data_IF_551177618132
#
_entry.id   IF_551177618132
#
_cell.length_a   1.000
_cell.length_b   1.000
_cell.length_c   1.000
_cell.angle_alpha   90.00
_cell.angle_beta   90.00
_cell.angle_gamma   90.00
#
_symmetry.space_group_name_H-M   'P 1'
#
loop_
_entity.id
_entity.type
_entity.pdbx_description
1 polymer ?
#
# COMPACT_ATOMS: atom_id res chain seq x y z
N UNK A 1 6.11 78.58 -3.13
CA UNK A 1 6.97 77.94 -2.23
C UNK A 1 5.83 76.99 -1.79
N UNK A 2 5.97 75.41 -2.74
CA UNK A 2 5.18 74.52 -2.64
C UNK A 2 5.49 73.42 -1.54
N UNK A 3 4.62 72.63 -0.48
CA UNK A 3 3.82 71.72 0.17
C UNK A 3 5.14 70.38 0.24
N UNK A 4 5.27 70.12 1.37
CA UNK A 4 5.69 68.88 1.89
C UNK A 4 4.56 67.82 1.90
N UNK A 5 4.84 66.70 1.09
CA UNK A 5 4.38 65.56 0.83
C UNK A 5 5.07 64.23 1.31
N UNK A 6 4.76 63.76 2.60
CA UNK A 6 5.72 62.47 2.42
C UNK A 6 5.09 61.40 1.97
N UNK A 7 6.07 60.14 1.14
CA UNK A 7 5.28 59.02 0.99
C UNK A 7 5.61 58.01 1.86
N UNK A 8 4.66 57.14 2.45
CA UNK A 8 4.82 56.14 3.13
C UNK A 8 5.07 54.85 2.27
N UNK A 9 5.68 54.18 2.47
CA UNK A 9 5.90 52.69 1.90
C UNK A 9 4.84 52.20 2.55
N UNK A 10 3.33 51.35 1.87
CA UNK A 10 2.95 50.10 1.96
C UNK A 10 3.54 48.97 2.34
N UNK A 11 3.59 48.29 3.89
CA UNK A 11 4.78 47.18 3.84
C UNK A 11 3.38 45.56 3.25
N UNK A 12 3.54 45.03 2.07
CA UNK A 12 2.51 44.25 1.99
C UNK A 12 3.08 42.75 2.76
N UNK A 13 2.17 42.51 3.83
CA UNK A 13 2.86 41.72 4.75
C UNK A 13 1.74 40.11 3.72
N UNK A 14 2.70 39.75 3.29
CA UNK A 14 2.39 38.08 2.85
C UNK A 14 2.23 37.23 3.73
N UNK A 15 1.26 36.69 4.16
CA UNK A 15 1.16 35.78 5.18
C UNK A 15 1.35 33.99 4.71
N UNK A 16 2.24 34.07 5.08
CA UNK A 16 2.77 32.46 4.51
C UNK A 16 2.25 31.23 5.48
N UNK A 17 0.90 30.98 4.96
CA UNK A 17 0.30 29.94 5.35
C UNK A 17 0.62 28.61 5.24
N UNK A 18 1.29 28.32 6.84
CA UNK A 18 2.14 26.88 7.11
C UNK A 18 1.07 26.08 6.88
N UNK A 19 0.96 25.23 5.61
CA UNK A 19 0.51 23.84 5.61
C UNK A 19 1.12 23.01 6.18
N UNK A 20 0.76 22.86 7.92
CA UNK A 20 0.87 21.24 8.05
C UNK A 20 0.29 20.33 7.48
N UNK A 21 1.33 19.89 6.88
CA UNK A 21 1.49 18.70 6.26
C UNK A 21 1.18 17.55 7.35
N UNK A 22 -0.16 17.09 7.64
CA UNK A 22 -0.48 16.03 8.77
C UNK A 22 0.50 14.66 7.99
N UNK A 23 1.67 14.44 8.42
CA UNK A 23 2.50 13.02 7.73
C UNK A 23 1.76 12.07 8.10
N UNK A 24 1.08 11.12 7.49
CA UNK A 24 0.09 10.12 8.27
C UNK A 24 1.30 9.17 8.60
N UNK A 25 0.96 8.39 9.56
CA UNK A 25 2.13 7.23 10.15
C UNK A 25 2.36 6.46 9.24
N UNK A 26 3.49 6.26 9.29
CA UNK A 26 3.93 4.82 8.11
C UNK A 26 2.80 3.51 9.04
N UNK A 27 2.27 2.85 8.21
CA UNK A 27 1.84 1.51 8.94
C UNK A 27 3.22 0.31 8.66
N UNK A 28 3.19 -0.30 9.37
CA UNK A 28 4.64 -1.58 9.21
C UNK A 28 3.50 -2.67 8.61
N UNK A 29 4.09 -3.44 7.88
CA UNK A 29 3.71 -5.20 7.91
C UNK A 29 4.95 -5.69 7.59
N UNK A 30 5.12 -7.07 8.38
CA UNK A 30 5.91 -8.00 8.55
C UNK A 30 5.20 -9.34 8.16
N UNK A 31 6.20 -9.48 7.01
CA UNK A 31 5.88 -11.31 6.96
C UNK A 31 5.82 -12.27 7.69
N UNK A 32 5.38 -12.08 8.54
CA UNK A 32 5.35 -13.30 9.60
C UNK A 32 5.06 -14.67 9.17
N UNK A 33 6.14 -15.44 9.35
CA UNK A 33 6.06 -17.11 8.53
C UNK A 33 6.20 -17.66 9.96
N UNK A 34 6.27 -17.32 11.37
CA UNK A 34 6.44 -18.66 12.42
C UNK A 34 5.66 -19.35 12.41
N UNK A 35 4.05 -19.31 12.47
CA UNK A 35 2.95 -20.80 11.87
C UNK A 35 3.10 -21.47 10.97
N UNK A 36 3.51 -20.75 10.08
CA UNK A 36 3.63 -20.85 8.50
C UNK A 36 3.67 -22.68 8.45
N UNK A 37 2.93 -23.49 7.58
CA UNK A 37 2.92 -24.68 7.75
C UNK A 37 4.53 -25.03 6.80
N UNK A 38 5.33 -26.02 7.07
CA UNK A 38 6.68 -26.41 5.99
C UNK A 38 5.81 -27.29 5.20
N UNK A 39 6.39 -26.61 3.66
CA UNK A 39 6.25 -27.21 2.74
C UNK A 39 4.88 -26.48 1.93
N UNK A 40 4.23 -25.69 2.86
CA UNK A 40 2.91 -24.70 1.89
C UNK A 40 3.88 -23.46 1.45
N UNK A 41 2.70 -22.60 0.52
CA UNK A 41 2.65 -21.48 0.13
C UNK A 41 2.32 -20.52 1.37
N UNK A 42 3.15 -19.57 1.58
CA UNK A 42 3.07 -18.95 2.93
C UNK A 42 1.68 -18.09 2.39
N UNK A 43 1.14 -17.52 3.14
CA UNK A 43 -0.05 -16.95 3.09
C UNK A 43 -0.89 -15.73 2.66
N UNK A 44 -1.48 -15.24 1.85
CA UNK A 44 -1.14 -14.39 1.41
C UNK A 44 -0.92 -13.94 0.04
N UNK A 45 0.24 -15.02 -0.49
CA UNK A 45 1.10 -14.93 -1.48
C UNK A 45 0.29 -15.93 -2.49
N UNK A 46 0.76 -15.37 -3.53
CA UNK A 46 0.35 -15.84 -5.47
C UNK A 46 1.77 -16.68 -5.71
N UNK A 47 1.60 -17.56 -6.36
CA UNK A 47 2.80 -17.74 -7.43
C UNK A 47 2.57 -17.52 -8.59
N UNK A 48 3.81 -16.43 -9.20
CA UNK A 48 3.79 -16.06 -10.82
C UNK A 48 4.90 -15.94 -11.37
N UNK A 49 4.81 -16.22 -12.67
CA UNK A 49 5.38 -16.14 -13.87
C UNK A 49 5.31 -15.29 -15.02
N UNK A 50 6.63 -14.77 -14.85
CA UNK A 50 6.78 -13.61 -16.00
C UNK A 50 7.92 -14.03 -16.73
N UNK A 51 7.44 -14.52 -18.19
CA UNK A 51 8.32 -14.80 -19.42
C UNK A 51 7.88 -16.10 -19.51
N UNK A 52 8.84 -17.88 -19.91
CA UNK A 52 9.05 -18.23 -20.42
C UNK A 52 8.99 -19.60 -19.14
N UNK A 53 9.00 -20.68 -19.54
CA UNK A 53 8.92 -21.87 -18.69
C UNK A 53 8.21 -22.41 -18.10
N UNK A 54 8.55 -23.05 -16.66
CA UNK A 54 7.00 -23.30 -15.50
C UNK A 54 7.03 -22.46 -14.84
N UNK A 55 5.78 -22.38 -13.96
CA UNK A 55 6.26 -21.49 -12.46
C UNK A 55 6.80 -21.65 -11.33
N UNK A 56 7.18 -20.77 -10.32
CA UNK A 56 8.24 -21.51 -9.23
C UNK A 56 7.58 -22.79 -8.78
N UNK A 57 8.33 -22.96 -7.64
CA UNK A 57 8.21 -23.88 -6.40
C UNK A 57 8.73 -23.42 -5.30
N UNK A 58 7.21 -22.56 -4.66
CA UNK A 58 7.63 -21.90 -3.74
C UNK A 58 7.37 -22.70 -2.66
N UNK A 59 7.96 -22.99 -1.45
CA UNK A 59 7.72 -23.20 -0.12
C UNK A 59 7.60 -22.69 0.76
N UNK A 60 7.69 -22.69 2.44
CA UNK A 60 7.81 -22.67 3.67
C UNK A 60 8.89 -23.76 4.14
N UNK A 61 10.36 -23.49 4.51
CA UNK A 61 11.64 -24.51 4.95
C UNK A 61 11.67 -23.97 6.16
N UNK A 62 12.68 -24.60 6.88
CA UNK A 62 13.35 -23.93 7.80
C UNK A 62 14.98 -23.51 7.13
N UNK A 63 16.06 -22.35 7.89
CA UNK A 63 17.20 -22.10 8.01
C UNK A 63 17.47 -21.73 9.21
N UNK A 64 19.09 -21.88 9.59
CA UNK A 64 19.45 -20.98 10.30
C UNK A 64 19.80 -19.45 9.81
N UNK A 65 18.87 -18.53 10.28
CA UNK A 65 18.70 -16.92 10.21
C UNK A 65 19.42 -16.37 10.80
N UNK A 66 20.49 -14.98 10.79
CA UNK A 66 21.34 -14.71 11.55
C UNK A 66 20.02 -13.47 12.28
N UNK A 67 20.33 -13.69 13.60
CA UNK A 67 19.46 -12.85 14.59
C UNK A 67 19.77 -11.50 13.97
N UNK A 68 18.36 -10.36 14.09
CA UNK A 68 18.37 -8.94 14.14
C UNK A 68 19.23 -8.62 15.43
N UNK A 69 19.26 -8.96 16.49
CA UNK A 69 20.11 -8.87 17.68
C UNK A 69 21.09 -9.11 18.31
N UNK A 70 22.03 -8.44 18.03
CA UNK A 70 23.38 -8.35 18.27
C UNK A 70 23.26 -8.59 20.43
N UNK A 71 24.24 -9.41 20.55
CA UNK A 71 24.00 -9.71 22.11
C UNK A 71 25.07 -8.49 22.60
N UNK A 72 24.53 -7.88 24.03
CA UNK A 72 25.31 -7.06 24.86
C UNK A 72 26.92 -7.62 25.21
N UNK A 73 26.95 -8.44 24.48
CA UNK A 73 28.65 -9.16 24.68
C UNK A 73 29.64 -9.09 23.77
N UNK A 74 28.76 -8.39 22.24
CA UNK A 74 29.55 -8.08 21.35
C UNK A 74 30.24 -9.34 20.46
N UNK A 75 30.03 -10.17 20.82
CA UNK A 75 30.57 -11.92 20.14
C UNK A 75 29.93 -12.46 19.28
N UNK A 76 29.38 -12.75 18.59
CA UNK A 76 28.25 -13.82 17.60
C UNK A 76 26.69 -13.42 17.23
N UNK A 77 26.60 -13.32 15.99
CA UNK A 77 25.31 -12.85 15.28
C UNK A 77 24.96 -14.61 15.78
N UNK A 78 23.90 -14.47 16.88
CA UNK A 78 23.13 -15.99 17.26
C UNK A 78 22.07 -15.85 15.88
N UNK A 79 22.63 -17.07 15.44
CA UNK A 79 21.68 -17.97 14.08
C UNK A 79 20.82 -19.03 15.25
N UNK A 80 19.50 -18.51 14.43
CA UNK A 80 18.19 -19.10 15.32
C UNK A 80 17.73 -19.91 13.89
N UNK A 81 17.04 -21.45 14.06
CA UNK A 81 16.54 -22.08 12.93
C UNK A 81 14.97 -20.99 13.03
N UNK A 82 14.49 -20.65 12.02
CA UNK A 82 13.44 -19.85 11.21
C UNK A 82 13.25 -20.26 10.41
N UNK A 83 11.78 -19.79 10.01
CA UNK A 83 11.13 -20.25 9.02
C UNK A 83 11.36 -18.75 7.57
N UNK A 84 11.61 -19.64 6.32
CA UNK A 84 12.20 -18.77 5.18
C UNK A 84 10.81 -19.74 4.28
N UNK A 85 11.24 -18.93 3.29
CA UNK A 85 10.42 -18.49 1.82
C UNK A 85 11.49 -18.93 0.88
N UNK A 86 11.57 -20.61 0.52
CA UNK A 86 12.46 -21.38 -0.86
C UNK A 86 11.50 -21.21 -1.92
N UNK A 87 12.49 -20.82 -2.92
CA UNK A 87 12.13 -21.29 -4.85
C UNK A 87 13.18 -22.18 -4.87
N UNK A 88 12.79 -23.73 -5.32
CA UNK A 88 13.34 -24.53 -5.53
C UNK A 88 13.13 -25.18 -6.95
N UNK A 89 12.41 -24.55 -8.06
CA UNK A 89 12.17 -25.13 -9.37
C UNK A 89 13.83 -25.02 -10.05
N UNK A 90 14.18 -26.28 -10.59
CA UNK A 90 15.16 -26.36 -11.08
C UNK A 90 15.19 -25.89 -12.88
N UNK A 91 14.02 -25.59 -13.06
CA UNK A 91 13.99 -24.94 -14.64
C UNK A 91 14.81 -23.70 -15.15
N UNK A 92 15.58 -24.24 -15.60
CA UNK A 92 16.88 -23.13 -16.31
C UNK A 92 16.75 -22.36 -17.53
N UNK A 93 15.29 -22.35 -18.43
CA UNK A 93 14.70 -21.39 -19.32
C UNK A 93 15.54 -20.35 -18.42
N UNK A 94 16.25 -18.84 -19.72
CA UNK A 94 16.73 -18.19 -19.47
C UNK A 94 16.09 -16.97 -19.16
N UNK A 95 14.68 -16.60 -19.78
CA UNK A 95 13.93 -15.23 -19.60
C UNK A 95 12.58 -16.16 -18.84
N UNK A 96 12.99 -16.66 -17.88
CA UNK A 96 12.12 -17.11 -16.90
C UNK A 96 11.99 -16.92 -15.49
N UNK A 97 11.22 -15.87 -15.39
CA UNK A 97 11.77 -14.91 -13.57
C UNK A 97 9.92 -15.30 -12.64
N UNK A 98 10.62 -16.18 -11.88
CA UNK A 98 9.54 -16.87 -10.99
C UNK A 98 9.21 -15.92 -9.85
N UNK A 99 8.26 -15.44 -9.33
CA UNK A 99 7.95 -14.44 -8.69
C UNK A 99 6.96 -15.17 -7.27
N UNK A 100 6.67 -14.49 -6.43
CA UNK A 100 5.91 -14.89 -5.51
C UNK A 100 5.44 -13.42 -4.62
N UNK A 101 4.36 -13.20 -5.30
CA UNK A 101 3.66 -11.98 -5.17
C UNK A 101 2.67 -11.88 -3.94
N UNK A 102 2.49 -11.00 -2.55
CA UNK A 102 1.80 -10.58 -2.08
C UNK A 102 0.67 -9.79 -2.26
N UNK A 103 -0.51 -10.55 -2.59
CA UNK A 103 -1.70 -10.17 -3.12
C UNK A 103 -2.80 -9.14 -1.70
N UNK A 104 -2.09 -9.02 -1.12
CA UNK A 104 -2.99 -8.04 0.07
C UNK A 104 -3.64 -6.96 -0.19
N UNK A 105 -2.43 -5.97 -0.99
CA UNK A 105 -2.79 -4.64 -1.06
C UNK A 105 -1.81 -4.34 -1.81
N UNK A 106 -1.98 -2.92 -2.46
CA UNK A 106 -1.73 -2.41 -3.39
C UNK A 106 -0.83 -0.70 -2.74
N UNK A 107 0.82 -0.67 -3.01
CA UNK A 107 1.55 0.29 -2.64
C UNK A 107 1.90 0.96 -3.36
N UNK A 108 1.83 2.58 -2.89
CA UNK A 108 2.70 3.86 -3.62
C UNK A 108 4.10 4.19 -3.00
N UNK A 109 4.11 4.54 -1.91
CA UNK A 109 4.79 4.99 -1.47
C UNK A 109 5.06 3.53 0.16
N UNK A 110 6.43 2.85 0.08
CA UNK A 110 7.06 2.51 1.30
C UNK A 110 8.39 2.18 0.75
N UNK A 111 8.65 1.29 1.98
CA UNK A 111 9.99 0.65 1.98
C UNK A 111 10.04 -0.77 2.34
N UNK A 112 10.39 -1.56 1.74
CA UNK A 112 10.05 -3.41 1.45
C UNK A 112 11.76 -3.64 1.97
N UNK A 113 12.19 -4.43 2.69
CA UNK A 113 13.15 -5.37 2.94
C UNK A 113 13.27 -6.59 3.36
N UNK A 114 14.19 -7.34 2.59
CA UNK A 114 13.72 -9.04 3.11
C UNK A 114 15.43 -8.75 3.63
N UNK A 115 15.49 -10.48 4.20
CA UNK A 115 16.73 -11.33 3.78
C UNK A 115 16.94 -12.24 2.63
N UNK A 116 17.70 -12.48 1.51
CA UNK A 116 17.80 -13.08 0.67
C UNK A 116 19.18 -13.84 1.15
N UNK A 117 18.85 -15.15 0.57
CA UNK A 117 20.35 -16.19 0.36
C UNK A 117 20.12 -17.02 -1.15
N UNK A 118 21.16 -16.59 -1.99
CA UNK A 118 21.22 -17.77 -3.02
C UNK A 118 22.00 -19.19 -2.75
N UNK A 119 21.43 -20.00 -3.05
CA UNK A 119 21.87 -21.10 -2.25
C UNK A 119 22.59 -22.06 -3.57
N UNK A 120 21.42 -21.96 -4.66
CA UNK A 120 22.23 -22.82 -5.97
C UNK A 120 21.83 -22.58 -7.46
N UNK A 121 22.02 -23.07 -8.19
CA UNK A 121 21.65 -23.11 -9.63
C UNK A 121 23.02 -23.12 -10.87
N UNK A 122 22.62 -23.79 -11.92
CA UNK A 122 23.66 -23.86 -13.09
C UNK A 122 23.91 -22.84 -14.05
N UNK A 123 22.31 -22.48 -14.29
CA UNK A 123 21.98 -21.18 -15.58
C UNK A 123 22.34 -20.04 -14.61
N UNK A 124 21.39 -19.71 -13.46
CA UNK A 124 21.18 -18.36 -12.27
C UNK A 124 21.85 -18.68 -10.83
N UNK A 125 22.30 -17.53 -10.44
CA UNK A 125 22.31 -17.51 -8.70
C UNK A 125 21.67 -16.34 -8.42
N UNK A 126 20.48 -16.50 -8.31
CA UNK A 126 20.08 -14.86 -8.11
C UNK A 126 18.79 -15.06 -7.19
N UNK A 127 18.74 -14.42 -6.53
CA UNK A 127 17.46 -13.48 -5.54
C UNK A 127 17.29 -12.12 -5.61
N UNK A 128 15.97 -11.70 -5.57
CA UNK A 128 15.50 -10.26 -5.97
C UNK A 128 14.29 -9.91 -5.24
N UNK A 129 13.67 -8.77 -5.47
CA UNK A 129 12.27 -8.20 -4.72
C UNK A 129 11.96 -7.45 -6.27
N UNK A 130 10.50 -8.26 -6.19
CA UNK A 130 9.83 -7.68 -7.25
C UNK A 130 8.97 -6.31 -6.39
N UNK A 131 8.59 -5.38 -7.05
CA UNK A 131 7.92 -4.39 -6.28
C UNK A 131 7.40 -3.38 -8.03
N UNK A 132 5.98 -2.60 -7.11
CA UNK A 132 5.13 -2.06 -8.16
C UNK A 132 4.56 -2.60 -9.14
N UNK A 133 4.17 -3.88 -8.76
CA UNK A 133 3.93 -5.05 -9.41
C UNK A 133 2.68 -4.89 -10.12
N UNK A 134 1.85 -5.05 -10.82
CA UNK A 134 0.38 -5.13 -11.95
C UNK A 134 0.77 -6.42 -12.02
N UNK A 135 0.83 -6.63 -13.02
CA UNK A 135 1.02 -8.35 -13.86
C UNK A 135 2.31 -8.89 -14.19
N UNK A 136 1.97 -9.93 -14.59
CA UNK A 136 3.42 -10.93 -15.61
C UNK A 136 3.88 -9.68 -16.54
N UNK A 137 3.70 -8.58 -17.34
CA UNK A 137 4.04 -7.87 -18.10
C UNK A 137 4.34 -6.38 -17.28
N UNK A 138 4.13 -6.24 -15.92
CA UNK A 138 4.39 -4.88 -15.86
C UNK A 138 4.71 -4.95 -14.18
N UNK A 139 6.14 -4.61 -14.23
CA UNK A 139 6.91 -4.95 -12.88
C UNK A 139 8.27 -4.29 -12.68
N UNK A 140 8.72 -3.84 -11.52
CA UNK A 140 9.95 -3.50 -11.34
C UNK A 140 10.50 -4.54 -10.60
N UNK A 141 11.39 -4.84 -10.41
CA UNK A 141 12.77 -5.79 -9.52
C UNK A 141 13.94 -5.31 -9.45
N UNK A 142 14.47 -6.01 -8.38
CA UNK A 142 16.04 -5.67 -8.13
C UNK A 142 16.51 -7.04 -7.50
N UNK A 143 17.17 -7.22 -8.12
CA UNK A 143 18.10 -8.48 -7.66
C UNK A 143 19.72 -8.69 -7.48
N UNK A 144 19.94 -9.27 -6.66
CA UNK A 144 21.78 -10.41 -6.34
C UNK A 144 21.86 -10.59 -7.51
N UNK A 145 22.83 -11.55 -7.47
CA UNK A 145 23.54 -12.52 -8.57
C UNK A 145 24.77 -12.69 -7.89
N UNK A 146 24.40 -13.46 -7.39
CA UNK A 146 26.53 -14.74 -6.82
C UNK A 146 27.27 -14.71 -7.83
N UNK A 147 26.69 -15.73 -8.95
CA UNK A 147 27.30 -16.01 -10.53
C UNK A 147 28.02 -15.33 -10.63
N UNK A 148 27.04 -13.47 -11.06
CA UNK A 148 27.50 -12.50 -11.82
C UNK A 148 28.38 -11.40 -11.50
N UNK A 149 28.22 -11.67 -9.76
CA UNK A 149 29.06 -10.79 -9.11
C UNK A 149 28.20 -9.53 -9.13
N UNK A 150 26.29 -9.10 -9.27
CA UNK A 150 25.87 -7.97 -9.42
C UNK A 150 24.82 -7.69 -8.66
N UNK A 151 24.37 -5.94 -8.80
CA UNK A 151 23.65 -5.86 -7.69
C UNK A 151 22.50 -4.57 -9.15
N UNK A 152 21.22 -5.18 -9.74
CA UNK A 152 21.47 -4.47 -10.43
C UNK A 152 19.44 -4.69 -10.48
N UNK A 153 18.81 -3.35 -11.13
CA UNK A 153 17.23 -3.09 -11.15
C UNK A 153 17.09 -3.10 -12.65
N UNK A 154 15.78 -3.35 -12.70
CA UNK A 154 15.42 -3.80 -14.07
C UNK A 154 13.73 -2.86 -13.55
N UNK A 155 13.03 -2.92 -15.34
CA UNK A 155 12.30 -2.69 -15.19
C UNK A 155 11.26 -3.72 -16.51
N UNK A 156 10.20 -4.53 -16.48
CA UNK A 156 9.71 -4.75 -17.35
C UNK A 156 8.24 -4.09 -17.78
N UNK A 157 8.31 -4.08 -18.65
CA UNK A 157 7.13 -2.92 -19.54
C UNK A 157 6.04 -3.60 -20.88
N UNK A 158 5.18 -4.20 -20.44
CA UNK A 158 5.04 -4.51 -21.59
C UNK A 158 5.13 -6.23 -22.10
N UNK A 159 5.96 -6.61 -20.79
CA UNK A 159 6.76 -8.00 -21.35
C UNK A 159 8.27 -7.77 -21.59
N UNK A 160 8.84 -6.35 -21.70
CA UNK A 160 9.97 -5.52 -22.45
C UNK A 160 10.77 -5.58 -21.45
N UNK A 161 11.98 -6.50 -21.13
CA UNK A 161 12.67 -6.06 -20.16
C UNK A 161 13.78 -4.68 -20.35
N UNK A 162 14.12 -4.13 -19.24
CA UNK A 162 14.91 -2.74 -19.98
C UNK A 162 16.35 -3.21 -19.46
N UNK A 163 17.35 -2.52 -19.93
CA UNK A 163 18.54 -2.57 -19.54
C UNK A 163 19.10 -2.58 -18.12
N UNK A 164 19.89 -3.07 -17.43
CA UNK A 164 20.06 -3.25 -15.96
C UNK A 164 20.80 -2.03 -15.65
N UNK A 165 20.60 -1.55 -14.52
CA UNK A 165 20.90 -0.29 -13.30
C UNK A 165 21.45 -0.94 -12.34
N UNK A 166 22.69 -0.52 -11.95
CA UNK A 166 23.43 -0.70 -10.71
C UNK A 166 24.65 -1.48 -10.87
N UNK A 167 25.00 -1.84 -9.93
CA UNK A 167 26.97 -1.91 -9.75
C UNK A 167 27.39 -3.10 -9.76
N UNK A 168 28.95 -3.95 -10.13
CA UNK A 168 29.32 -4.74 -9.47
C UNK A 168 29.79 -4.95 -8.23
N UNK A 169 29.21 -5.65 -7.85
CA UNK A 169 29.66 -6.28 -6.17
C UNK A 169 30.25 -7.30 -6.09
N UNK A 170 31.09 -8.47 -5.42
CA UNK A 170 30.67 -9.51 -4.79
C UNK A 170 30.13 -10.01 -4.16
N UNK A 171 29.19 -10.89 -4.19
CA UNK A 171 27.58 -11.53 -3.55
C UNK A 171 27.74 -13.07 -3.12
N UNK A 172 28.21 -13.04 -1.98
CA UNK A 172 28.34 -14.32 -1.55
C UNK A 172 27.17 -15.75 -1.36
N UNK A 173 27.60 -16.22 -1.72
CA UNK A 173 26.88 -17.75 -2.27
C UNK A 173 26.51 -18.47 -1.13
N UNK A 174 25.11 -18.86 -0.15
CA UNK A 174 24.98 -19.43 0.58
C UNK A 174 24.89 -18.51 2.12
N UNK A 175 25.09 -16.86 1.87
CA UNK A 175 24.90 -15.95 2.83
C UNK A 175 23.98 -15.59 2.78
N UNK A 176 23.17 -15.15 3.83
CA UNK A 176 21.94 -14.13 4.27
C UNK A 176 22.76 -12.93 3.49
N UNK A 177 21.71 -12.16 3.01
CA UNK A 177 22.04 -10.54 2.75
C UNK A 177 20.77 -9.85 3.27
N UNK A 178 20.84 -8.32 3.33
CA UNK A 178 19.50 -7.89 3.57
C UNK A 178 19.62 -6.60 1.84
N UNK A 179 18.48 -6.66 1.46
CA UNK A 179 18.15 -6.33 0.19
C UNK A 179 16.64 -5.56 0.58
N UNK A 180 16.86 -4.31 -0.14
CA UNK A 180 15.77 -3.45 0.73
C UNK A 180 15.38 -1.93 -0.57
N UNK A 181 14.24 -1.90 -1.26
CA UNK A 181 13.77 -1.01 -1.97
C UNK A 181 12.54 0.18 -0.78
N UNK A 182 13.48 1.57 -1.33
CA UNK A 182 12.60 2.08 -0.44
C UNK A 182 11.66 3.55 -2.06
N UNK A 183 10.72 3.23 -2.13
CA UNK A 183 9.80 4.31 -2.93
C UNK A 183 8.95 5.38 -2.31
N UNK A 184 8.98 6.67 -2.72
CA UNK A 184 8.76 8.18 -2.44
C UNK A 184 8.16 8.68 -4.19
N UNK A 185 6.79 8.79 -4.05
CA UNK A 185 6.20 8.76 -5.30
C UNK A 185 7.07 8.60 -6.90
N UNK A 186 7.77 9.29 -7.49
CA UNK A 186 8.20 7.90 -8.57
C UNK A 186 10.04 7.90 -8.23
N UNK A 187 10.78 8.40 -7.04
CA UNK A 187 11.69 8.07 -6.29
C UNK A 187 12.32 6.41 -6.17
N UNK A 188 13.03 5.62 -6.91
CA UNK A 188 13.52 4.88 -6.19
C UNK A 188 14.84 4.91 -5.53
N UNK A 189 14.69 4.21 -4.46
CA UNK A 189 16.36 3.89 -4.19
C UNK A 189 16.89 2.56 -2.75
N UNK A 190 17.63 2.32 -3.39
CA UNK A 190 17.83 0.12 -3.54
C UNK A 190 19.44 0.16 -2.29
N UNK A 191 19.24 -0.05 -1.56
CA UNK A 191 19.89 -0.28 0.09
C UNK A 191 19.99 -2.36 -0.29
N UNK A 192 21.44 -2.73 0.06
CA UNK A 192 21.72 -3.63 0.50
C UNK A 192 23.13 -3.39 1.45
N UNK A 193 22.71 -4.88 2.31
CA UNK A 193 23.23 -4.80 3.82
C UNK A 193 22.87 -3.48 4.23
N UNK A 194 22.12 -2.80 4.20
CA UNK A 194 21.53 -1.45 4.68
C UNK A 194 22.48 -0.34 4.31
N UNK A 195 23.00 -0.60 3.81
CA UNK A 195 23.69 0.75 2.32
C UNK A 195 23.09 0.88 1.13
N UNK A 196 22.92 1.89 0.56
CA UNK A 196 22.42 2.60 -0.71
C UNK A 196 23.59 1.89 -1.85
N UNK A 197 23.34 1.49 -2.57
CA UNK A 197 24.27 0.26 -3.28
C UNK A 197 23.90 0.82 -4.93
N UNK A 198 22.82 1.70 -4.98
CA UNK A 198 22.58 1.86 -6.63
C UNK A 198 22.11 3.30 -6.87
N UNK A 199 22.54 4.34 -8.12
CA UNK A 199 22.35 5.49 -7.58
C UNK A 199 20.89 5.64 -7.66
N UNK A 200 20.31 7.19 -6.82
CA UNK A 200 19.16 6.75 -6.63
C UNK A 200 18.32 7.56 -7.61
N UNK A 201 17.32 6.74 -8.29
CA UNK A 201 16.55 6.62 -9.38
C UNK A 201 15.21 7.42 -9.40
N UNK A 202 15.05 8.10 -10.79
CA UNK A 202 13.49 8.46 -11.01
C UNK A 202 12.69 7.63 -11.96
N UNK A 203 11.90 7.28 -12.22
CA UNK A 203 11.05 6.43 -12.76
C UNK A 203 9.58 6.45 -12.50
N UNK A 204 8.64 7.11 -13.60
CA UNK A 204 7.41 7.28 -13.45
C UNK A 204 6.45 6.27 -14.07
N UNK A 205 7.18 4.82 -14.35
CA UNK A 205 6.09 4.09 -15.41
C UNK A 205 5.08 3.74 -14.73
N UNK A 206 5.30 3.01 -12.99
CA UNK A 206 4.49 2.76 -12.16
C UNK A 206 4.61 3.61 -10.92
N UNK A 207 3.98 3.86 -10.28
CA UNK A 207 3.76 4.88 -8.94
C UNK A 207 3.04 4.12 -8.20
N UNK A 208 2.38 2.95 -8.21
CA UNK A 208 1.96 2.02 -6.99
C UNK A 208 1.93 0.52 -7.69
N UNK A 209 1.79 -0.26 -6.94
CA UNK A 209 1.42 -1.92 -7.41
C UNK A 209 1.97 -2.63 -5.90
N UNK A 210 1.89 -3.76 -6.16
CA UNK A 210 2.16 -5.09 -4.99
C UNK A 210 3.68 -5.10 -5.18
N UNK A 211 3.99 -6.15 -4.06
CA UNK A 211 5.33 -6.34 -3.94
C UNK A 211 5.60 -8.01 -3.50
N UNK A 212 6.41 -8.46 -3.59
CA UNK A 212 6.83 -10.00 -3.78
C UNK A 212 8.64 -10.17 -3.22
N UNK A 213 8.86 -11.58 -3.78
CA UNK A 213 10.15 -12.01 -4.14
C UNK A 213 10.00 -12.57 -5.34
N UNK A 214 11.66 -12.68 -6.05
CA UNK A 214 12.11 -12.48 -7.30
C UNK A 214 13.19 -13.59 -7.38
N UNK A 215 13.10 -14.49 -8.38
CA UNK A 215 13.99 -14.99 -8.96
C UNK A 215 14.00 -15.23 -10.49
N UNK A 216 15.11 -15.99 -11.30
CA UNK A 216 15.66 -16.01 -12.06
C UNK A 216 15.71 -17.62 -13.00
N UNK A 217 15.14 -18.34 -13.77
CA UNK A 217 15.94 -19.76 -14.37
C UNK A 217 15.83 -20.67 -13.52
N UNK A 218 16.57 -21.40 -12.99
CA UNK A 218 16.92 -22.57 -11.81
C UNK A 218 17.54 -22.19 -10.74
N UNK A 219 17.53 -20.74 -10.18
CA UNK A 219 17.88 -19.99 -9.09
C UNK A 219 17.13 -20.99 -7.83
N UNK A 220 18.12 -21.46 -7.07
CA UNK A 220 17.32 -22.04 -5.48
C UNK A 220 18.06 -21.03 -4.59
N UNK A 221 16.62 -20.15 -4.10
CA UNK A 221 16.98 -19.11 -3.37
C UNK A 221 15.95 -19.12 -2.22
N UNK A 222 16.62 -18.61 -1.21
CA UNK A 222 15.91 -18.05 0.01
C UNK A 222 15.46 -16.74 0.82
N UNK A 223 14.04 -16.67 1.54
CA UNK A 223 13.77 -15.10 1.91
C UNK A 223 13.27 -14.92 3.16
N UNK A 224 13.54 -14.14 4.04
CA UNK A 224 13.02 -14.11 5.22
C UNK A 224 13.34 -12.45 5.92
N UNK A 225 12.55 -13.05 6.62
CA UNK A 225 12.20 -11.61 7.75
C UNK A 225 11.88 -10.19 6.67
N UNK A 226 11.15 -10.52 5.75
CA UNK A 226 10.48 -9.68 4.86
C UNK A 226 9.41 -8.56 5.43
N UNK A 227 9.68 -7.33 5.45
CA UNK A 227 8.95 -6.19 6.16
C UNK A 227 8.84 -5.07 4.78
N UNK A 228 7.71 -4.87 5.48
CA UNK A 228 6.92 -3.66 4.42
C UNK A 228 6.74 -2.33 5.50
N UNK A 229 7.04 -1.24 5.18
CA UNK A 229 6.58 0.05 5.93
C UNK A 229 6.22 0.88 4.83
N UNK A 230 4.73 0.91 4.93
CA UNK A 230 4.26 1.97 4.05
C UNK A 230 3.27 3.05 4.39
N UNK A 231 3.40 4.09 3.50
CA UNK A 231 2.12 5.34 3.67
C UNK A 231 0.45 4.72 3.05
N UNK A 232 -0.09 4.03 4.44
CA UNK A 232 -1.31 4.30 3.41
C UNK A 232 -1.91 5.31 2.75
N UNK A 233 -2.24 4.26 1.60
CA UNK A 233 -3.18 5.55 0.63
C UNK A 233 -4.20 5.88 1.34
N UNK A 234 -4.47 7.30 1.50
CA UNK A 234 -5.55 8.03 2.28
C UNK A 234 -6.60 7.82 1.06
N UNK A 235 -8.05 6.64 1.29
CA UNK A 235 -9.14 6.24 -0.27
C UNK A 235 -9.81 7.64 -0.22
N UNK A 236 -10.61 7.68 -1.20
CA UNK A 236 -11.33 9.36 -1.29
C UNK A 236 -12.03 9.24 -0.05
N UNK A 237 -12.46 8.63 -0.01
CA UNK A 237 -13.79 8.24 1.29
C UNK A 237 -13.19 8.75 2.32
N UNK A 238 -12.15 8.61 2.74
CA UNK A 238 -11.70 9.14 3.82
C UNK A 238 -12.08 10.91 3.65
N UNK A 239 -10.77 11.38 2.38
CA UNK A 239 -10.86 12.53 2.27
C UNK A 239 -12.31 13.54 2.66
N UNK A 240 -13.31 12.61 1.75
CA UNK A 240 -14.56 12.84 1.22
C UNK A 240 -15.12 12.86 3.15
N UNK A 241 -14.64 12.54 3.76
CA UNK A 241 -15.68 12.40 5.08
C UNK A 241 -15.03 13.59 5.87
N UNK A 242 -13.77 14.06 5.86
CA UNK A 242 -13.03 15.22 6.40
C UNK A 242 -13.42 16.40 6.00
N UNK A 243 -13.41 16.41 4.24
CA UNK A 243 -13.79 17.58 3.95
C UNK A 243 -15.23 17.95 4.44
N UNK A 244 -16.13 17.19 4.00
CA UNK A 244 -17.61 17.36 5.01
C UNK A 244 -17.81 17.87 6.06
N UNK A 245 -16.90 16.58 7.33
CA UNK A 245 -16.77 17.44 8.53
C UNK A 245 -16.43 18.93 8.48
N UNK A 246 -15.11 18.99 8.23
CA UNK A 246 -14.79 21.07 8.16
C UNK A 246 -15.50 21.34 7.15
N UNK A 247 -16.47 21.57 5.89
CA UNK A 247 -16.95 22.35 5.28
C UNK A 247 -18.20 22.88 5.91
N UNK A 248 -19.25 21.45 6.49
CA UNK A 248 -20.46 21.64 7.27
C UNK A 248 -20.59 21.73 8.60
N UNK A 249 -19.69 21.59 8.97
CA UNK A 249 -19.45 21.28 10.68
C UNK A 249 -20.62 20.61 10.94
N UNK A 250 -20.33 18.90 10.54
CA UNK A 250 -21.23 17.85 11.13
C UNK A 250 -20.93 17.06 12.49
N UNK A 251 -21.30 17.00 13.47
CA UNK A 251 -20.74 15.90 14.76
C UNK A 251 -19.69 14.47 14.07
N UNK A 252 -20.67 13.97 13.20
CA UNK A 252 -19.85 13.08 12.88
C UNK A 252 -20.25 12.75 10.84
N UNK A 253 -19.52 11.55 10.32
CA UNK A 253 -19.42 11.79 9.32
C UNK A 253 -18.89 10.25 9.21
N UNK A 254 -19.77 9.16 8.65
CA UNK A 254 -19.05 7.78 8.51
C UNK A 254 -19.88 7.39 7.11
N UNK A 255 -18.70 6.72 5.96
CA UNK A 255 -19.20 6.06 4.99
C UNK A 255 -19.06 4.39 5.19
N UNK A 256 -20.17 3.88 4.46
CA UNK A 256 -20.11 2.58 4.44
C UNK A 256 -19.97 1.87 2.59
N UNK A 257 -19.78 1.06 2.72
CA UNK A 257 -19.71 0.71 1.34
C UNK A 257 -19.01 -1.14 1.15
N UNK A 258 -19.23 -1.62 -0.13
CA UNK A 258 -18.76 -3.08 -0.28
C UNK A 258 -17.25 -2.89 -0.11
N UNK A 259 -16.85 -4.32 0.63
CA UNK A 259 -14.85 -4.17 0.36
C UNK A 259 -15.36 -5.54 -0.80
N UNK A 260 -14.23 -4.76 -2.03
CA UNK A 260 -13.84 -5.73 -2.83
C UNK A 260 -13.26 -7.37 -2.44
N UNK A 261 -12.71 -6.75 -1.18
CA UNK A 261 -12.09 -8.30 -0.24
C UNK A 261 -12.74 -8.76 0.54
N UNK A 262 -14.01 -8.58 0.90
CA UNK A 262 -14.50 -9.32 1.70
C UNK A 262 -16.02 -8.64 1.92
N UNK A 263 -16.57 -10.32 1.82
CA UNK A 263 -18.25 -9.90 1.76
C UNK A 263 -18.83 -9.00 2.59
N UNK A 264 -20.00 -7.97 2.67
CA UNK A 264 -20.57 -7.39 3.01
C UNK A 264 -20.57 -5.71 3.16
N UNK A 265 -21.46 -5.13 3.75
CA UNK A 265 -20.82 -3.58 3.77
C UNK A 265 -20.50 -3.17 5.47
N UNK A 266 -19.20 -2.77 5.01
CA UNK A 266 -18.46 -1.80 6.33
C UNK A 266 -18.23 -0.37 6.31
N UNK A 267 -17.67 0.00 6.97
CA UNK A 267 -16.88 1.40 7.18
C UNK A 267 -15.59 1.58 6.26
N UNK A 268 -15.58 2.23 5.65
CA UNK A 268 -14.86 1.97 4.68
C UNK A 268 -13.71 3.96 4.96
N UNK A 269 -14.83 4.84 5.60
CA UNK A 269 -14.15 6.21 5.78
C UNK A 269 -15.23 6.18 7.23
N UNK A 270 -14.29 6.85 8.68
CA UNK A 270 -14.72 7.72 9.37
C UNK A 270 -14.11 8.50 10.15
N UNK A 271 -13.93 9.59 10.62
CA UNK A 271 -14.17 10.70 11.65
C UNK A 271 -13.00 10.03 12.35
N UNK A 272 -13.53 8.75 13.38
CA UNK A 272 -13.06 8.21 14.24
C UNK A 272 -12.49 6.30 13.54
N UNK A 273 -10.81 6.50 13.22
CA UNK A 273 -10.48 5.63 12.88
C UNK A 273 -11.28 4.09 13.88
N UNK A 274 -11.18 4.55 14.99
CA UNK A 274 -11.84 2.98 15.57
C UNK A 274 -13.35 2.10 14.78
N UNK A 275 -13.66 2.86 14.31
CA UNK A 275 -15.00 2.64 13.80
C UNK A 275 -14.50 1.90 12.19
N UNK A 276 -13.42 2.53 11.58
CA UNK A 276 -13.20 1.47 10.37
C UNK A 276 -12.98 0.18 10.76
N UNK A 277 -13.97 -0.64 9.42
CA UNK A 277 -13.97 -2.13 9.60
C UNK A 277 -15.20 -2.33 9.97
N UNK A 278 -15.70 -1.60 10.77
CA UNK A 278 -16.90 -2.40 11.45
C UNK A 278 -17.86 -2.57 10.46
N UNK A 279 -19.17 -3.53 10.79
CA UNK A 279 -20.31 -4.38 9.85
C UNK A 279 -21.16 -3.28 9.54
N UNK A 280 -22.18 -3.29 8.66
CA UNK A 280 -22.85 -2.42 8.55
C UNK A 280 -23.99 -3.03 9.49
N UNK A 281 -25.21 -2.38 10.22
CA UNK A 281 -26.49 -2.56 10.54
C UNK A 281 -27.52 -3.24 9.13
N UNK A 282 -28.41 -3.49 9.89
CA UNK A 282 -29.54 -3.44 8.97
C UNK A 282 -30.00 -2.36 8.17
N UNK A 283 -29.79 -0.63 8.46
CA UNK A 283 -30.07 0.29 7.77
C UNK A 283 -28.98 0.80 6.78
N UNK A 284 -28.04 1.01 7.13
CA UNK A 284 -26.91 0.98 6.32
C UNK A 284 -27.16 -0.35 4.53
N UNK A 285 -27.44 -1.66 4.82
CA UNK A 285 -27.50 -2.60 4.12
C UNK A 285 -28.64 -2.11 3.34
N UNK A 286 -29.97 -1.75 3.89
CA UNK A 286 -31.09 -1.10 3.25
C UNK A 286 -30.56 -0.43 2.37
N UNK A 287 -30.69 1.05 2.57
CA UNK A 287 -29.84 2.10 2.17
C UNK A 287 -28.83 1.42 0.78
N UNK A 288 -28.04 0.99 0.73
CA UNK A 288 -27.07 0.70 -0.06
C UNK A 288 -28.09 -0.13 -1.28
N UNK A 289 -28.98 -1.21 -0.79
CA UNK A 289 -29.61 -2.18 -1.31
C UNK A 289 -30.66 -1.20 -2.40
N UNK A 290 -31.64 -0.65 -1.85
CA UNK A 290 -32.27 -0.04 -1.69
C UNK A 290 -32.74 1.71 -1.94
N UNK A 291 -31.33 2.23 -1.85
CA UNK A 291 -31.71 3.39 -1.86
C UNK A 291 -32.18 4.18 -1.05
N UNK A 292 -32.71 3.81 -0.26
CA UNK A 292 -33.66 4.09 1.12
C UNK A 292 -32.83 5.61 2.16
N UNK A 293 -33.15 6.42 2.39
CA UNK A 293 -33.34 7.02 3.22
C UNK A 293 -33.65 6.86 4.67
N UNK A 294 -32.85 6.46 5.38
CA UNK A 294 -33.20 6.51 7.23
C UNK A 294 -32.72 8.00 7.96
N UNK A 295 -33.61 8.31 8.90
CA UNK A 295 -33.61 9.59 10.03
C UNK A 295 -33.70 8.84 11.45
N UNK A 296 -32.45 9.13 12.17
CA UNK A 296 -33.11 8.95 13.62
C UNK A 296 -32.67 10.36 14.67
N UNK A 297 -33.80 10.56 15.15
CA UNK A 297 -33.38 11.70 16.37
C UNK A 297 -33.07 11.32 17.76
N UNK A 298 -32.02 11.64 18.63
CA UNK A 298 -31.52 11.52 19.67
C UNK A 298 -30.97 12.25 20.55
N UNK A 299 -31.75 13.12 21.30
CA UNK A 299 -31.26 14.64 22.28
C UNK A 299 -31.40 15.71 21.22
N UNK A 300 -29.91 16.25 21.70
CA UNK A 300 -29.47 16.80 21.07
C UNK A 300 -29.07 16.79 19.34
N UNK A 301 -29.18 15.67 18.99
CA UNK A 301 -28.92 15.22 17.50
C UNK A 301 -29.91 14.83 16.35
N UNK A 302 -29.37 14.88 14.99
CA UNK A 302 -30.12 13.99 14.29
C UNK A 302 -29.02 13.00 13.69
N UNK A 303 -29.51 11.93 13.35
CA UNK A 303 -28.80 10.88 12.23
C UNK A 303 -29.32 10.88 11.07
N UNK A 304 -28.57 10.80 9.94
CA UNK A 304 -29.11 10.72 8.59
C UNK A 304 -28.45 9.80 7.54
N UNK A 305 -28.91 8.80 7.46
CA UNK A 305 -27.98 7.99 6.24
C UNK A 305 -28.89 7.76 5.10
N UNK A 306 -28.26 8.18 4.37
CA UNK A 306 -28.71 8.64 2.92
C UNK A 306 -27.83 7.86 1.83
N UNK A 307 -28.18 7.50 0.68
CA UNK A 307 -27.45 6.65 -0.79
C UNK A 307 -26.80 7.76 -1.22
N UNK A 308 -25.68 6.90 -1.25
CA UNK A 308 -24.70 8.15 -2.18
C UNK A 308 -24.27 7.39 -3.41
N UNK A 309 -24.15 7.73 -4.50
CA UNK A 309 -24.50 7.40 -5.78
C UNK A 309 -22.63 7.86 -6.49
N UNK A 310 -23.01 7.20 -8.02
CA UNK A 310 -21.62 7.34 -8.46
C UNK A 310 -22.44 8.05 -9.47
N UNK A 311 -21.52 8.62 -10.83
CA UNK A 311 -21.80 8.66 -12.48
C UNK A 311 -22.90 8.51 -12.71
N UNK A 312 -23.08 7.22 -12.79
CA UNK A 312 -24.28 6.78 -13.37
C UNK A 312 -25.30 6.34 -12.72
N UNK A 313 -25.51 6.96 -11.50
CA UNK A 313 -26.32 7.25 -10.39
C UNK A 313 -27.14 5.69 -9.40
N UNK A 314 -25.94 4.84 -9.61
CA UNK A 314 -25.94 3.81 -8.96
C UNK A 314 -25.70 4.26 -7.91
N UNK A 315 -26.41 3.42 -6.38
CA UNK A 315 -25.93 3.40 -5.50
C UNK A 315 -24.55 2.53 -4.82
N UNK A 316 -23.38 3.69 -4.53
CA UNK A 316 -22.37 2.91 -4.49
C UNK A 316 -21.94 2.83 -2.78
N UNK A 317 -22.78 3.84 -1.99
CA UNK A 317 -22.59 3.40 -0.87
C UNK A 317 -23.33 4.35 -0.01
N UNK A 318 -23.64 3.91 1.55
CA UNK A 318 -24.85 4.64 2.52
C UNK A 318 -24.04 5.78 3.21
N UNK A 319 -24.08 6.98 3.67
CA UNK A 319 -23.27 8.14 4.23
C UNK A 319 -23.85 8.22 5.73
N UNK A 320 -23.57 8.17 6.41
CA UNK A 320 -23.88 8.54 8.02
C UNK A 320 -23.56 9.92 8.24
N UNK A 321 -24.61 10.61 8.21
CA UNK A 321 -24.37 12.02 8.86
C UNK A 321 -24.97 12.00 10.23
N UNK A 322 -24.06 12.50 11.42
CA UNK A 322 -24.65 13.35 12.41
C UNK A 322 -24.75 14.53 12.87
N UNK A 323 -25.57 15.25 12.95
CA UNK A 323 -25.69 17.16 12.79
C UNK A 323 -26.08 17.18 14.17
N UNK A 324 -26.05 18.08 14.72
CA UNK A 324 -26.95 19.26 16.12
C UNK A 324 -28.41 19.83 15.08
N UNK A 325 -29.51 18.92 16.06
CA UNK A 325 -30.24 18.99 16.46
C UNK A 325 -30.60 20.78 16.60
N UNK A 326 -31.75 21.55 15.96
CA UNK A 326 -32.45 22.52 16.37
C UNK A 326 -34.11 22.92 16.86
N UNK A 327 -34.43 23.45 17.67
CA UNK A 327 -36.38 23.06 17.79
C UNK A 327 -37.18 23.59 16.50
N UNK A 328 -37.35 22.80 16.35
CA UNK A 328 -38.90 22.96 15.17
C UNK A 328 -38.39 22.06 13.63
N UNK A 329 -37.04 21.40 13.88
CA UNK A 329 -36.43 20.62 12.91
C UNK A 329 -37.35 19.42 12.52
N UNK A 330 -37.91 19.67 11.24
CA UNK A 330 -38.79 17.86 10.78
C UNK A 330 -38.15 17.06 10.40
N UNK A 331 -37.85 16.12 9.81
CA UNK A 331 -37.47 14.77 8.50
C UNK A 331 -37.35 16.00 7.39
N UNK A 332 -37.70 16.52 6.77
CA UNK A 332 -37.76 17.76 5.09
C UNK A 332 -36.91 18.61 5.79
N UNK A 333 -36.33 18.74 6.68
CA UNK A 333 -35.34 19.95 6.65
C UNK A 333 -34.35 19.48 7.24
N UNK A 334 -34.04 18.19 7.57
CA UNK A 334 -33.07 17.32 7.98
C UNK A 334 -32.10 17.05 7.06
N UNK A 335 -33.46 15.99 5.78
CA UNK A 335 -32.51 15.92 4.91
C UNK A 335 -32.56 17.33 3.94
N UNK A 336 -32.53 18.14 3.56
CA UNK A 336 -32.25 19.49 3.01
C UNK A 336 -31.06 19.86 3.45
N UNK A 337 -30.45 20.14 4.50
CA UNK A 337 -29.41 19.64 4.88
C UNK A 337 -28.13 19.04 4.48
N UNK A 338 -28.79 17.20 4.66
CA UNK A 338 -27.66 16.78 4.32
C UNK A 338 -28.00 16.30 3.37
N UNK A 339 -28.57 16.58 2.14
CA UNK A 339 -28.38 16.04 0.72
C UNK A 339 -27.27 17.24 0.09
N UNK A 340 -27.08 18.32 0.18
CA UNK A 340 -25.69 19.10 -0.23
C UNK A 340 -24.62 18.44 0.27
N UNK A 341 -24.43 17.70 1.46
CA UNK A 341 -23.24 17.06 2.15
C UNK A 341 -23.10 16.16 0.80
N UNK A 342 -23.55 14.91 1.02
CA UNK A 342 -23.89 13.87 0.03
C UNK A 342 -23.56 14.09 -1.72
N UNK A 343 -24.43 15.34 -2.45
CA UNK A 343 -23.77 16.07 -3.22
C UNK A 343 -22.80 16.11 -3.71
N UNK A 344 -22.11 17.06 -2.24
CA UNK A 344 -20.42 17.10 -2.30
C UNK A 344 -19.68 15.99 -3.06
N UNK A 345 -19.75 14.88 -2.20
CA UNK A 345 -19.37 13.78 -1.93
C UNK A 345 -19.32 13.09 -3.66
N UNK A 346 -20.57 12.96 -4.04
CA UNK A 346 -20.94 12.24 -5.21
C UNK A 346 -20.42 13.08 -6.53
N UNK A 347 -19.70 14.06 -6.41
CA UNK A 347 -19.42 15.27 -7.03
C UNK A 347 -17.60 14.72 -7.83
N UNK A 348 -16.94 13.68 -7.22
CA UNK A 348 -15.87 13.04 -6.81
C UNK A 348 -15.71 11.80 -7.03
N UNK A 349 -17.05 11.46 -7.45
CA UNK A 349 -17.10 9.54 -7.19
C UNK A 349 -17.39 8.91 -9.00
N UNK A 350 -16.51 8.45 -9.86
CA UNK A 350 -17.17 7.99 -11.15
C UNK A 350 -17.46 6.42 -10.61
N UNK A 351 -17.18 5.58 -9.49
CA UNK A 351 -17.21 4.46 -9.35
C UNK A 351 -17.05 3.86 -8.34
N UNK A 352 -17.77 2.98 -7.60
CA UNK A 352 -17.84 2.36 -6.18
C UNK A 352 -16.34 2.29 -5.89
N UNK A 353 -15.48 2.00 -6.93
CA UNK A 353 -13.77 1.61 -7.26
C UNK A 353 -13.01 2.58 -6.50
N UNK A 354 -13.37 4.23 -6.83
CA UNK A 354 -13.09 5.38 -5.92
C UNK A 354 -12.88 5.29 -4.81
N UNK A 355 -13.83 4.74 -4.07
CA UNK A 355 -14.22 4.91 -2.72
C UNK A 355 -13.29 4.03 -1.92
N UNK A 356 -12.94 2.95 -2.36
CA UNK A 356 -11.83 1.43 -1.82
C UNK A 356 -10.49 1.58 -2.32
N UNK A 357 -10.13 2.51 -2.92
CA UNK A 357 -8.55 2.06 -3.82
C UNK A 357 -7.58 3.95 -3.27
#
# INVERSE_FOLDING_TARGET
MQSCCSKIPALLVAGVLWFLAASMPAAERAFDLTDAPLGSLPAGFTNVLAGGGAPGQWRVVEDQIPSAFADLSGQSKRRTVQRAIEQSSRDGTDERFPMLVYTGDTYGDFTFTANIKMLDGEKEQMAGLVFRYQDERNFYYVRASALGGTLYFFKIVEGIRSEPIGVRIPIAKGVWHELGVECRGNHIRILFNGKEAIPKMMDKTFIAGKVGFWTKSDSLSRFSNGRLNYTPREILAQTLVRDAHRRYQVEDVRIYARSPKEDGVKVIASLNPEDLGKKATEIEHDVVQRSRVYQSKVSKTITMTLPMHDANGDTVAAVRLVMKSFPGETEKTALNRAVPIVRMMEGHIRTQQDLVN
#
